data_IF_236207372477
#
_entry.id   IF_236207372477
#
_cell.length_a   1.000
_cell.length_b   1.000
_cell.length_c   1.000
_cell.angle_alpha   90.00
_cell.angle_beta   90.00
_cell.angle_gamma   90.00
#
_symmetry.space_group_name_H-M   'P 1'
#
loop_
_entity.id
_entity.type
_entity.pdbx_description
1 polymer ?
#
# COMPACT_ATOMS: atom_id res chain seq x y z
N UNK A 1 27.91 19.43 -28.46
CA UNK A 1 26.57 18.76 -28.99
C UNK A 1 26.76 17.52 -28.03
N UNK A 2 27.21 17.52 -26.68
CA UNK A 2 26.80 16.95 -25.68
C UNK A 2 26.41 16.91 -24.30
N UNK A 3 26.08 18.16 -24.21
CA UNK A 3 25.54 18.41 -22.82
C UNK A 3 24.02 18.06 -22.80
N UNK A 4 23.29 18.14 -23.90
CA UNK A 4 21.87 18.35 -24.69
C UNK A 4 21.55 16.17 -23.97
N UNK A 5 22.35 15.05 -24.17
CA UNK A 5 22.43 13.98 -23.85
C UNK A 5 22.40 13.81 -22.37
N UNK A 6 23.33 14.36 -21.97
CA UNK A 6 23.41 13.74 -20.68
C UNK A 6 22.15 14.94 -19.67
N UNK A 7 21.64 15.76 -19.81
CA UNK A 7 20.26 16.19 -19.31
C UNK A 7 19.17 15.27 -19.60
N UNK A 8 18.76 14.74 -20.65
CA UNK A 8 17.96 13.82 -21.47
C UNK A 8 18.31 12.51 -20.23
N UNK A 9 19.40 12.07 -19.98
CA UNK A 9 19.79 11.15 -19.09
C UNK A 9 19.29 10.93 -17.53
N UNK A 10 19.62 12.42 -17.24
CA UNK A 10 19.14 13.01 -15.47
C UNK A 10 17.41 13.00 -15.87
N UNK A 11 16.73 13.92 -17.07
CA UNK A 11 15.24 13.69 -17.10
C UNK A 11 14.60 12.25 -16.80
N UNK A 12 15.06 11.07 -17.18
CA UNK A 12 14.57 9.91 -17.07
C UNK A 12 14.77 8.96 -15.86
N UNK A 13 15.73 9.39 -14.87
CA UNK A 13 15.44 9.14 -13.14
C UNK A 13 13.76 9.41 -13.07
N UNK A 14 12.94 8.42 -13.36
CA UNK A 14 12.05 7.66 -12.49
C UNK A 14 12.26 7.53 -11.08
N UNK A 15 11.99 8.87 -10.49
CA UNK A 15 12.95 9.08 -8.62
C UNK A 15 12.02 8.29 -8.09
N UNK A 16 12.79 7.11 -7.52
CA UNK A 16 12.16 5.97 -6.71
C UNK A 16 11.56 6.83 -5.41
N UNK A 17 10.45 7.21 -5.26
CA UNK A 17 9.39 7.44 -4.23
C UNK A 17 8.54 6.77 -3.86
N UNK A 18 8.49 6.24 -2.56
CA UNK A 18 7.24 5.61 -1.90
C UNK A 18 6.61 6.82 -1.49
N UNK A 19 7.13 7.56 -0.77
CA UNK A 19 6.94 8.74 0.16
C UNK A 19 7.83 8.73 1.47
N UNK A 20 7.57 8.81 2.31
CA UNK A 20 8.35 9.01 3.77
C UNK A 20 7.89 7.67 4.43
N UNK A 21 7.26 7.10 3.92
CA UNK A 21 7.08 6.24 4.65
C UNK A 21 7.03 4.77 4.66
N UNK A 22 7.63 4.59 3.25
CA UNK A 22 8.64 3.64 2.78
C UNK A 22 10.02 3.51 2.23
N UNK A 23 10.49 2.08 1.94
CA UNK A 23 11.84 1.89 1.02
C UNK A 23 11.60 2.07 -0.46
N UNK A 24 12.24 2.31 -1.18
CA UNK A 24 12.01 2.40 -2.39
C UNK A 24 13.20 1.77 -2.60
N UNK A 25 13.03 0.51 -4.00
CA UNK A 25 13.60 -0.02 -4.35
C UNK A 25 13.66 -0.65 -5.71
N UNK A 26 14.07 -0.98 -7.16
CA UNK A 26 14.18 -0.94 -8.26
C UNK A 26 14.34 -2.80 -8.58
N UNK A 27 13.74 -3.38 -9.25
CA UNK A 27 13.89 -4.83 -9.45
C UNK A 27 14.30 -4.78 -10.87
N UNK A 28 15.38 -6.02 -10.89
CA UNK A 28 15.49 -6.49 -11.70
C UNK A 28 15.63 -6.02 -13.47
N UNK A 29 14.13 -5.97 -13.60
CA UNK A 29 13.69 -5.17 -14.98
C UNK A 29 13.05 -3.93 -15.14
N UNK A 30 13.98 -2.88 -13.63
CA UNK A 30 14.07 -1.87 -13.34
C UNK A 30 12.43 -1.30 -13.14
N UNK A 31 11.62 -1.71 -12.92
CA UNK A 31 10.14 -1.98 -12.09
C UNK A 31 10.16 -1.14 -10.46
N UNK A 32 9.76 -0.05 -10.27
CA UNK A 32 9.97 0.55 -9.00
C UNK A 32 9.19 -0.55 -7.97
N UNK A 33 9.67 -0.75 -6.90
CA UNK A 33 8.99 -1.40 -6.03
C UNK A 33 9.76 -0.86 -4.49
N UNK A 34 7.98 -0.14 -3.88
CA UNK A 34 7.81 -0.21 -2.67
C UNK A 34 7.87 -0.94 -1.08
N UNK A 35 8.73 -0.49 -0.67
CA UNK A 35 8.42 -1.92 0.96
C UNK A 35 7.63 -1.02 1.76
N UNK A 36 7.04 -0.59 2.22
CA UNK A 36 5.93 0.19 2.90
C UNK A 36 6.41 0.19 4.67
N UNK A 37 6.13 0.68 5.43
CA UNK A 37 6.61 0.45 6.84
C UNK A 37 5.33 0.02 7.50
N UNK A 38 4.95 -0.93 8.53
CA UNK A 38 4.02 -1.43 9.50
C UNK A 38 2.72 -0.47 9.50
N UNK A 39 1.90 -0.65 9.52
CA UNK A 39 0.64 0.50 9.33
C UNK A 39 0.62 1.02 7.76
N UNK A 40 1.60 0.73 7.26
CA UNK A 40 1.54 1.38 5.59
C UNK A 40 1.45 0.43 4.25
N UNK A 41 0.82 0.33 3.25
CA UNK A 41 0.36 -0.29 2.32
C UNK A 41 0.71 0.36 0.94
N UNK A 42 1.32 -0.44 -0.25
CA UNK A 42 1.13 0.47 -1.31
C UNK A 42 -0.23 0.74 -1.82
N UNK A 43 -0.38 1.87 -2.40
CA UNK A 43 -1.11 2.40 -2.95
C UNK A 43 -0.84 2.94 -4.96
N UNK A 44 -1.67 2.35 -5.86
CA UNK A 44 -1.14 2.88 -6.91
C UNK A 44 -2.10 4.24 -7.06
N UNK A 45 -1.68 5.36 -7.67
CA UNK A 45 -1.96 6.48 -7.73
C UNK A 45 -1.30 6.79 -9.51
N UNK A 46 -2.30 6.85 -9.95
CA UNK A 46 -2.01 7.11 -11.39
C UNK A 46 -0.47 6.42 -12.01
N UNK A 47 -0.79 5.55 -11.91
CA UNK A 47 0.92 4.49 -12.12
C UNK A 47 2.18 4.57 -11.17
N UNK A 48 1.64 5.73 -10.07
CA UNK A 48 2.79 5.84 -9.11
C UNK A 48 2.38 5.03 -8.17
N UNK A 49 3.29 4.10 -7.36
CA UNK A 49 3.49 3.44 -6.25
C UNK A 49 3.52 4.14 -4.93
N UNK A 50 3.26 4.30 -3.90
CA UNK A 50 3.68 5.23 -2.79
C UNK A 50 3.02 4.47 -1.63
N UNK A 51 3.88 4.40 -0.26
CA UNK A 51 2.92 4.39 0.95
C UNK A 51 2.00 5.16 1.60
N UNK A 52 0.51 4.44 1.50
CA UNK A 52 -0.12 5.40 2.17
C UNK A 52 -0.67 4.30 3.28
N UNK A 53 -1.29 4.84 4.35
CA UNK A 53 -1.64 4.57 5.73
C UNK A 53 -2.71 3.56 5.28
N UNK A 54 -2.74 2.58 6.33
CA UNK A 54 -3.90 1.08 5.85
C UNK A 54 -3.58 0.35 6.85
N UNK A 55 -4.87 0.64 7.70
CA UNK A 55 -5.24 0.07 9.23
C UNK A 55 -6.42 -0.92 8.62
N UNK A 56 -6.40 -2.03 9.31
CA UNK A 56 -7.86 -2.79 9.51
C UNK A 56 -7.43 -3.48 10.55
N UNK A 57 -7.32 -2.51 11.47
CA UNK A 57 -6.77 -3.01 13.17
C UNK A 57 -5.88 -3.98 12.66
N UNK A 58 -5.67 -4.83 14.21
CA UNK A 58 -4.53 -5.99 14.87
C UNK A 58 -5.23 -7.00 14.25
N UNK A 59 -6.25 -7.39 13.71
CA UNK A 59 -7.02 -8.81 13.53
C UNK A 59 -6.63 -8.97 11.61
N UNK A 60 -5.85 -8.06 11.03
CA UNK A 60 -5.90 -8.07 9.68
C UNK A 60 -5.36 -7.35 8.86
N UNK A 61 -4.99 -7.65 7.49
CA UNK A 61 -4.09 -7.01 6.55
C UNK A 61 -4.63 -6.25 5.73
N UNK A 62 -3.81 -5.12 5.79
CA UNK A 62 -4.57 -4.28 5.05
C UNK A 62 -4.03 -4.09 3.32
N UNK A 63 -4.54 -3.31 2.53
CA UNK A 63 -3.83 -3.30 1.30
C UNK A 63 -4.96 -2.65 0.12
N UNK A 64 -4.55 -1.74 -0.68
CA UNK A 64 -5.02 -1.07 -1.74
C UNK A 64 -5.68 -1.79 -2.74
N UNK A 65 -6.66 -1.75 -3.64
CA UNK A 65 -7.37 -2.50 -4.56
C UNK A 65 -6.64 -1.33 -5.64
N UNK A 66 -7.07 -1.59 -6.95
CA UNK A 66 -6.12 -1.09 -8.43
C UNK A 66 -7.39 0.25 -8.28
N UNK A 67 -8.50 0.37 -7.65
CA UNK A 67 -8.89 1.81 -7.63
C UNK A 67 -8.59 2.46 -6.42
N UNK A 68 -7.20 2.15 -5.92
CA UNK A 68 -7.20 2.82 -4.58
C UNK A 68 -7.96 2.27 -3.23
N UNK A 69 -8.73 1.52 -3.78
CA UNK A 69 -9.94 1.43 -2.35
C UNK A 69 -9.31 0.73 -0.97
N UNK A 70 -9.51 0.51 0.13
CA UNK A 70 -9.15 0.09 0.75
C UNK A 70 -9.92 -1.71 1.39
N UNK A 71 -9.11 -2.45 1.31
CA UNK A 71 -9.07 -3.58 1.85
C UNK A 71 -8.49 -4.24 2.57
N UNK A 72 -9.34 -5.09 3.34
CA UNK A 72 -9.05 -5.82 4.40
C UNK A 72 -9.03 -7.33 4.26
N UNK A 73 -8.05 -8.39 4.92
CA UNK A 73 -8.04 -9.77 4.87
C UNK A 73 -8.18 -9.86 6.13
N UNK A 74 -9.22 -10.49 7.11
CA UNK A 74 -9.22 -10.45 8.23
C UNK A 74 -9.00 -11.76 8.81
N UNK A 75 -8.53 -12.17 9.68
CA UNK A 75 -7.91 -13.09 10.31
C UNK A 75 -9.21 -14.22 10.58
N UNK A 76 -8.87 -15.62 10.41
CA UNK A 76 -10.04 -16.53 10.96
C UNK A 76 -10.82 -16.12 12.41
N UNK A 77 -12.26 -16.28 12.49
CA UNK A 77 -12.92 -15.55 13.17
C UNK A 77 -13.19 -14.15 13.97
N UNK A 78 -12.58 -12.98 12.53
CA UNK A 78 -13.15 -12.00 12.20
C UNK A 78 -13.68 -11.85 10.67
N UNK A 79 -14.27 -10.64 11.18
CA UNK A 79 -14.72 -10.05 9.90
C UNK A 79 -14.81 -8.54 9.21
N UNK A 80 -14.45 -8.12 8.32
CA UNK A 80 -14.45 -6.97 7.64
C UNK A 80 -16.38 -6.20 8.35
N UNK A 81 -15.66 -5.13 8.86
CA UNK A 81 -16.75 -4.20 9.27
C UNK A 81 -16.89 -2.63 8.99
N UNK A 82 -17.92 -2.29 8.81
CA UNK A 82 -17.33 -0.39 8.34
C UNK A 82 -17.59 0.34 9.33
N UNK A 83 -16.69 0.94 10.08
CA UNK A 83 -17.07 1.41 11.31
C UNK A 83 -16.45 2.91 10.88
N UNK A 84 -17.10 3.83 10.69
CA UNK A 84 -17.37 6.05 10.33
C UNK A 84 -16.69 5.86 9.23
N UNK A 85 -17.34 4.92 7.99
CA UNK A 85 -16.20 4.61 6.98
C UNK A 85 -15.02 4.03 6.75
N UNK A 86 -14.66 3.90 7.62
CA UNK A 86 -13.08 2.66 7.38
C UNK A 86 -13.76 1.30 7.84
N UNK A 87 -13.00 0.50 6.85
CA UNK A 87 -12.79 -1.44 6.88
C UNK A 87 -12.08 -1.56 8.02
N UNK A 88 -12.72 -2.45 9.02
CA UNK A 88 -11.72 -2.82 10.34
C UNK A 88 -12.13 -4.42 10.49
N UNK A 89 -11.47 -4.82 10.37
CA UNK A 89 -11.49 -6.59 11.18
C UNK A 89 -11.91 -6.44 12.69
N UNK A 90 -13.53 -6.77 12.94
CA UNK A 90 -13.79 -7.16 14.19
C UNK A 90 -14.03 -8.29 14.61
N UNK A 91 -13.85 -9.09 15.81
CA UNK A 91 -14.43 -10.46 15.44
C UNK A 91 -15.55 -10.60 16.68
N UNK A 92 -16.61 -11.23 16.13
CA UNK A 92 -18.00 -11.62 16.38
C UNK A 92 -17.75 -12.53 17.28
N UNK A 93 -18.14 -11.95 18.65
CA UNK A 93 -18.03 -13.46 19.49
C UNK A 93 -19.20 -14.13 19.79
N UNK A 94 -19.48 -15.35 18.52
CA UNK A 94 -19.94 -16.69 18.51
C UNK A 94 -20.95 -16.69 19.96
N UNK A 95 -21.54 -16.24 20.22
CA UNK A 95 -22.79 -16.30 21.33
C UNK A 95 -22.70 -17.84 21.35
N UNK A 96 -22.29 -18.48 21.04
CA UNK A 96 -23.20 -20.17 21.57
C UNK A 96 -24.01 -20.12 22.38
N UNK A 97 -25.57 -20.03 22.06
CA UNK A 97 -26.63 -20.52 22.04
C UNK A 97 -26.56 -21.62 22.29
N UNK A 98 -26.44 -22.26 23.62
CA UNK A 98 -26.86 -23.55 24.30
C UNK A 98 -27.97 -23.91 24.94
#
# INVERSE_FOLDING_TARGET
MFHTCFVYILLLVTACSCGDNGKCSFDEDGAQKCACNDGFSVKDVEGKKICEACSCGDNGKCSFDEDGAQKCACNDGFSVKDVEGKKICEGGKFIRIL
#
